data_IF_204148838291
#
_entry.id   IF_204148838291
#
_cell.length_a   1.000
_cell.length_b   1.000
_cell.length_c   1.000
_cell.angle_alpha   90.00
_cell.angle_beta   90.00
_cell.angle_gamma   90.00
#
_symmetry.space_group_name_H-M   'P 1'
#
loop_
_entity.id
_entity.type
_entity.pdbx_description
1 polymer ?
#
# COMPACT_ATOMS: atom_id res chain seq x y z
N UNK A 1 6.94 -7.78 -7.21
CA UNK A 1 8.12 -7.38 -7.12
C UNK A 1 8.56 -6.19 -7.69
N UNK A 2 8.27 -5.48 -8.72
CA UNK A 2 9.10 -4.27 -9.14
C UNK A 2 8.49 -3.18 -7.96
N UNK A 3 7.56 -2.68 -7.31
CA UNK A 3 7.40 -2.41 -6.29
C UNK A 3 8.77 -2.24 -4.85
N UNK A 4 8.68 -3.78 -4.99
CA UNK A 4 9.39 -4.07 -3.61
C UNK A 4 11.36 -3.50 -4.23
N UNK A 5 11.21 -3.67 -5.36
CA UNK A 5 12.91 -3.16 -5.95
C UNK A 5 12.91 -1.53 -6.13
N UNK A 6 11.79 -0.67 -6.14
CA UNK A 6 11.58 0.59 -6.48
C UNK A 6 11.62 1.57 -5.39
N UNK A 7 11.00 1.05 -3.98
CA UNK A 7 10.80 1.65 -2.71
C UNK A 7 12.36 1.30 -2.10
N UNK A 8 13.23 0.71 -1.99
CA UNK A 8 14.29 0.30 -1.71
C UNK A 8 15.34 1.64 -2.24
N UNK A 9 15.45 1.37 -3.97
CA UNK A 9 16.31 2.13 -4.53
C UNK A 9 15.46 3.93 -4.45
N UNK A 10 14.61 4.08 -3.95
CA UNK A 10 13.63 5.57 -3.71
C UNK A 10 14.07 5.49 -2.34
N UNK A 11 14.33 5.06 -0.95
CA UNK A 11 14.73 4.98 -0.07
C UNK A 11 16.25 5.47 0.23
N UNK A 12 17.31 4.61 -0.58
CA UNK A 12 18.54 4.89 -0.88
C UNK A 12 18.87 6.25 -1.79
N UNK A 13 18.10 6.84 -2.32
CA UNK A 13 18.46 8.17 -2.56
C UNK A 13 19.95 7.54 -4.02
N UNK A 14 19.71 6.56 -4.65
CA UNK A 14 20.28 6.36 -5.30
C UNK A 14 19.95 6.87 -6.60
N UNK A 15 21.66 7.51 -7.52
CA UNK A 15 21.36 8.42 -8.92
C UNK A 15 21.16 7.36 -9.67
N UNK A 16 20.23 7.46 -10.94
CA UNK A 16 20.50 6.80 -11.88
C UNK A 16 22.04 6.51 -12.73
N UNK A 17 23.35 7.07 -12.12
CA UNK A 17 24.86 6.65 -12.49
C UNK A 17 24.89 5.29 -11.39
N UNK A 18 24.84 5.15 -10.13
CA UNK A 18 24.89 4.41 -9.66
C UNK A 18 24.15 3.11 -9.25
N UNK A 19 23.03 3.17 -9.70
CA UNK A 19 21.79 2.41 -10.00
C UNK A 19 20.70 2.72 -11.55
N UNK A 20 21.35 2.37 -12.31
CA UNK A 20 20.55 2.32 -13.27
C UNK A 20 19.44 1.64 -13.52
N UNK A 21 18.34 2.32 -14.15
CA UNK A 21 16.69 1.33 -14.23
C UNK A 21 16.82 0.16 -14.79
N UNK A 22 17.75 -0.25 -15.75
CA UNK A 22 17.97 -1.43 -16.36
C UNK A 22 18.31 -2.35 -15.47
N UNK A 23 19.13 -2.03 -14.53
CA UNK A 23 19.09 -2.79 -13.63
C UNK A 23 18.43 -3.65 -12.87
N UNK A 24 17.28 -2.27 -12.08
CA UNK A 24 16.17 -3.09 -11.74
C UNK A 24 15.38 -3.82 -12.36
N UNK A 25 14.98 -3.85 -13.89
CA UNK A 25 14.39 -4.11 -15.16
C UNK A 25 15.15 -5.87 -14.89
N UNK A 26 15.85 -6.11 -14.81
CA UNK A 26 16.83 -7.06 -15.41
C UNK A 26 16.77 -7.93 -14.11
N UNK A 27 16.94 -7.69 -12.45
CA UNK A 27 16.84 -8.02 -11.40
C UNK A 27 15.11 -8.31 -11.18
N UNK A 28 14.50 -7.80 -11.34
CA UNK A 28 12.68 -8.03 -11.16
C UNK A 28 12.59 -9.24 -12.41
N UNK A 29 13.55 -8.93 -13.78
CA UNK A 29 12.95 -10.25 -14.23
C UNK A 29 13.04 -11.30 -14.07
N UNK A 30 15.12 -11.19 -13.20
CA UNK A 30 15.76 -12.73 -13.18
C UNK A 30 14.79 -13.26 -11.82
N UNK A 31 14.70 -12.41 -11.09
CA UNK A 31 13.94 -13.16 -9.96
C UNK A 31 12.70 -13.75 -10.20
N UNK A 32 11.84 -12.73 -11.38
CA UNK A 32 10.69 -13.72 -11.13
C UNK A 32 10.48 -14.64 -12.20
N UNK A 33 11.71 -14.54 -13.20
CA UNK A 33 11.90 -16.51 -13.81
C UNK A 33 12.14 -17.53 -12.79
N UNK A 34 13.22 -17.00 -12.11
CA UNK A 34 13.97 -17.85 -11.13
C UNK A 34 12.90 -18.17 -9.50
N UNK A 35 11.94 -17.24 -9.70
CA UNK A 35 10.75 -17.77 -8.40
C UNK A 35 9.97 -18.69 -9.02
N UNK A 36 9.26 -18.47 -10.52
CA UNK A 36 8.34 -19.53 -11.73
C UNK A 36 9.11 -20.99 -11.47
N UNK A 37 10.27 -20.72 -11.92
CA UNK A 37 10.84 -22.54 -11.66
C UNK A 37 10.83 -22.84 -10.57
N UNK A 38 11.54 -22.17 -9.54
CA UNK A 38 11.46 -22.95 -8.27
C UNK A 38 10.05 -23.15 -7.77
N UNK A 39 9.04 -22.88 -8.41
CA UNK A 39 7.39 -22.75 -8.06
C UNK A 39 7.27 -24.03 -8.57
N UNK A 40 7.73 -24.42 -10.15
CA UNK A 40 7.60 -25.63 -11.20
C UNK A 40 8.37 -26.60 -10.37
N UNK A 41 9.30 -26.43 -10.05
CA UNK A 41 10.16 -27.41 -9.06
C UNK A 41 9.68 -27.88 -8.00
N UNK A 42 9.08 -27.22 -7.33
CA UNK A 42 8.10 -27.75 -5.77
C UNK A 42 6.80 -28.07 -6.84
N UNK A 43 6.17 -27.86 -7.26
CA UNK A 43 4.79 -28.33 -8.05
C UNK A 43 5.25 -29.59 -8.94
N UNK A 44 6.57 -30.09 -9.16
CA UNK A 44 7.15 -31.27 -9.95
C UNK A 44 7.09 -32.48 -8.99
N UNK A 45 7.96 -31.79 -7.16
CA UNK A 45 8.15 -32.70 -5.93
C UNK A 45 6.27 -33.18 -5.52
N UNK A 46 5.80 -31.97 -5.32
CA UNK A 46 4.43 -32.40 -5.07
C UNK A 46 3.33 -32.84 -5.97
N UNK A 47 2.18 -33.64 -5.72
CA UNK A 47 1.10 -34.03 -5.79
C UNK A 47 0.04 -32.77 -6.14
N UNK A 48 -0.34 -32.36 -7.64
CA UNK A 48 -0.56 -31.36 -7.68
C UNK A 48 -2.10 -31.25 -7.55
N UNK A 49 -2.67 -30.48 -6.82
CA UNK A 49 -2.45 -29.06 -6.98
C UNK A 49 -1.85 -28.62 -5.41
N UNK A 50 -0.57 -27.68 -5.36
CA UNK A 50 0.17 -27.50 -4.57
C UNK A 50 -0.91 -26.29 -3.39
N UNK A 51 -0.91 -26.93 -2.13
CA UNK A 51 -1.97 -26.16 -1.24
C UNK A 51 -1.34 -25.01 -1.22
N UNK A 52 -1.88 -23.63 -0.77
CA UNK A 52 -1.39 -22.71 -0.66
C UNK A 52 -0.21 -21.93 -1.48
N UNK A 53 -0.54 -22.44 -2.22
CA UNK A 53 0.39 -22.12 -4.00
C UNK A 53 1.16 -20.48 -3.84
N UNK A 54 -0.10 -19.37 -3.79
CA UNK A 54 0.82 -17.99 -3.62
C UNK A 54 1.82 -18.06 -1.77
N UNK A 55 1.44 -18.68 -0.95
CA UNK A 55 1.77 -18.61 0.12
C UNK A 55 3.14 -19.29 0.12
N UNK A 56 3.52 -20.19 -0.07
CA UNK A 56 4.32 -21.51 -0.54
C UNK A 56 5.65 -20.89 -1.61
N UNK A 57 5.02 -19.88 -2.58
CA UNK A 57 5.53 -19.32 -3.69
C UNK A 57 6.42 -18.31 -2.95
N UNK A 58 6.08 -17.88 -1.67
CA UNK A 58 6.68 -16.59 -1.30
C UNK A 58 7.58 -17.17 -0.70
N UNK A 59 8.39 -17.82 -0.03
CA UNK A 59 9.67 -18.12 0.72
C UNK A 59 10.47 -17.88 -0.47
N UNK A 60 10.49 -18.96 -1.30
CA UNK A 60 11.43 -19.05 -2.16
C UNK A 60 12.07 -17.42 -3.20
N UNK A 61 10.54 -17.28 -3.16
CA UNK A 61 10.53 -15.87 -3.97
C UNK A 61 11.00 -14.47 -3.72
N UNK A 62 10.80 -14.42 -1.86
CA UNK A 62 11.79 -13.50 -1.51
C UNK A 62 13.07 -13.94 -1.11
N UNK A 63 13.79 -15.26 -1.48
CA UNK A 63 14.95 -15.60 -0.74
C UNK A 63 15.52 -15.20 -2.17
N UNK A 64 14.97 -15.53 -3.34
CA UNK A 64 15.70 -15.24 -4.87
C UNK A 64 15.55 -14.14 -5.08
N UNK A 65 14.73 -13.46 -4.79
CA UNK A 65 14.94 -11.66 -5.20
C UNK A 65 15.93 -11.22 -4.14
N UNK A 66 15.91 -11.86 -3.14
CA UNK A 66 17.28 -11.31 -2.31
C UNK A 66 18.75 -11.42 -2.83
N UNK A 67 19.07 -12.86 -3.48
CA UNK A 67 20.25 -13.15 -3.95
C UNK A 67 20.52 -12.92 -5.04
N UNK A 68 19.69 -12.16 -6.43
CA UNK A 68 19.72 -11.58 -7.08
C UNK A 68 20.33 -10.00 -6.57
N UNK A 69 19.14 -9.71 -5.72
CA UNK A 69 19.65 -7.99 -5.34
C UNK A 69 21.12 -8.10 -5.00
N UNK A 70 21.18 -9.09 -4.03
CA UNK A 70 22.68 -9.13 -3.29
C UNK A 70 23.86 -9.14 -4.28
N UNK A 71 23.40 -9.67 -5.62
CA UNK A 71 24.51 -9.92 -6.43
C UNK A 71 24.34 -8.98 -7.36
N UNK A 72 23.57 -8.48 -7.61
CA UNK A 72 23.71 -7.18 -8.93
C UNK A 72 24.24 -5.65 -7.58
N UNK A 73 23.84 -5.78 -6.56
CA UNK A 73 24.92 -4.42 -5.52
C UNK A 73 26.13 -5.03 -5.39
N UNK A 74 26.27 -6.21 -4.61
CA UNK A 74 27.47 -6.39 -4.27
C UNK A 74 28.79 -5.69 -4.34
N UNK A 75 28.99 -5.42 -5.71
CA UNK A 75 30.01 -4.40 -6.05
C UNK A 75 30.01 -2.89 -5.40
N UNK A 76 29.08 -2.12 -5.45
CA UNK A 76 28.34 -1.26 -4.32
C UNK A 76 28.56 -1.29 -3.41
N UNK A 77 27.76 -2.48 -2.54
CA UNK A 77 27.91 -2.98 -1.16
C UNK A 77 29.37 -3.12 -0.50
N UNK A 78 30.39 -3.63 -1.41
CA UNK A 78 31.35 -3.75 -0.95
C UNK A 78 32.53 -2.24 -1.12
N UNK A 79 32.30 -1.28 -1.77
CA UNK A 79 32.95 -0.24 -2.07
C UNK A 79 32.35 0.84 -1.04
N UNK A 80 31.21 1.10 -0.57
CA UNK A 80 30.27 2.19 0.10
C UNK A 80 29.36 1.65 1.38
N UNK A 81 30.57 1.36 2.26
CA UNK A 81 30.31 0.77 3.61
C UNK A 81 28.55 1.51 4.31
N UNK A 82 28.74 2.98 3.60
CA UNK A 82 27.01 3.31 4.66
C UNK A 82 25.98 2.79 4.17
N UNK A 83 25.78 2.35 2.90
CA UNK A 83 24.75 1.83 2.12
C UNK A 83 24.41 0.28 2.57
N UNK A 84 25.13 -0.39 3.86
CA UNK A 84 24.47 -1.85 3.87
C UNK A 84 23.55 -1.53 4.77
N UNK A 85 23.55 -0.36 6.04
CA UNK A 85 22.30 -0.71 6.79
C UNK A 85 20.96 -0.03 5.87
N UNK A 86 20.96 1.11 5.25
CA UNK A 86 19.63 0.71 4.17
C UNK A 86 19.24 -0.10 3.49
N UNK A 87 20.66 -0.56 2.81
CA UNK A 87 19.70 -1.77 2.09
C UNK A 87 19.44 -2.68 2.97
N UNK A 88 19.77 -3.39 4.04
CA UNK A 88 19.18 -4.46 5.15
C UNK A 88 17.76 -4.03 5.48
N UNK A 89 17.68 -2.47 5.78
CA UNK A 89 16.33 -1.90 5.84
C UNK A 89 15.33 -2.45 5.20
N UNK A 90 16.20 -1.81 3.77
CA UNK A 90 14.82 -1.99 3.11
C UNK A 90 14.43 -3.43 3.06
N UNK A 91 14.59 -4.07 3.42
CA UNK A 91 14.01 -5.53 3.46
C UNK A 91 12.62 -5.62 3.78
N UNK A 92 12.13 -4.45 4.91
CA UNK A 92 11.37 -4.56 5.97
C UNK A 92 10.07 -3.98 5.09
N UNK A 93 10.76 -3.27 3.89
CA UNK A 93 9.18 -2.92 2.88
C UNK A 93 8.90 -4.35 2.03
N UNK A 94 9.93 -5.34 1.67
CA UNK A 94 9.50 -6.53 1.00
C UNK A 94 8.81 -7.42 2.06
N UNK A 95 8.81 -7.77 2.65
CA UNK A 95 8.94 -8.59 3.85
C UNK A 95 7.12 -7.98 4.50
N UNK A 96 7.07 -6.72 4.70
CA UNK A 96 5.76 -5.52 4.53
C UNK A 96 4.55 -6.29 3.03
N UNK A 97 5.62 -5.78 1.84
CA UNK A 97 4.60 -6.60 1.04
C UNK A 97 4.16 -8.22 1.02
N UNK A 98 5.48 -9.19 1.57
CA UNK A 98 5.39 -10.76 1.78
C UNK A 98 4.71 -10.93 3.00
N UNK A 99 4.11 -9.77 3.91
CA UNK A 99 3.41 -10.53 5.16
C UNK A 99 1.89 -10.75 4.40
N UNK A 100 1.75 -9.87 3.34
CA UNK A 100 0.49 -9.59 3.21
C UNK A 100 -0.51 -10.56 2.70
N UNK A 101 0.34 -11.72 1.89
CA UNK A 101 -0.04 -12.99 1.64
C UNK A 101 -0.54 -14.26 2.47
N UNK A 102 0.34 -13.86 3.53
CA UNK A 102 0.34 -15.07 4.87
C UNK A 102 -0.80 -14.50 5.82
N UNK A 103 -0.70 -13.13 6.75
CA UNK A 103 -1.56 -12.66 7.28
C UNK A 103 -2.87 -12.75 6.59
N UNK A 104 -3.27 -12.62 4.98
CA UNK A 104 -4.65 -12.69 4.94
C UNK A 104 -5.13 -14.08 4.68
N UNK A 105 -4.44 -15.03 4.20
CA UNK A 105 -5.20 -16.27 4.47
C UNK A 105 -5.79 -16.75 6.05
N UNK A 106 -4.82 -16.53 6.67
CA UNK A 106 -4.98 -16.46 8.22
C UNK A 106 -6.11 -15.18 9.39
N UNK A 107 -6.05 -14.31 8.78
CA UNK A 107 -7.06 -13.80 9.48
C UNK A 107 -8.75 -13.81 8.97
N UNK A 108 -8.50 -14.50 7.38
CA UNK A 108 -9.73 -15.30 7.03
C UNK A 108 -10.22 -16.07 7.40
N UNK A 109 -9.47 -16.96 7.55
CA UNK A 109 -9.65 -18.46 8.20
C UNK A 109 -9.95 -18.42 9.67
N UNK A 110 -9.89 -17.23 10.30
CA UNK A 110 -9.81 -16.53 11.42
C UNK A 110 -11.61 -16.40 11.59
N UNK A 111 -11.74 -14.98 10.83
CA UNK A 111 -12.83 -14.44 10.69
C UNK A 111 -14.04 -15.90 10.68
N UNK A 112 -13.64 -16.71 9.85
CA UNK A 112 -14.61 -17.44 9.28
C UNK A 112 -14.89 -18.55 10.66
N UNK A 113 -13.99 -18.74 11.39
CA UNK A 113 -14.25 -19.69 12.53
C UNK A 113 -14.86 -19.20 13.63
N UNK A 114 -14.71 -17.54 13.51
CA UNK A 114 -15.47 -17.41 15.06
C UNK A 114 -16.96 -16.72 14.68
N UNK A 115 -17.81 -16.36 16.44
CA UNK A 115 -18.81 -16.44 15.74
C UNK A 115 -19.16 -14.84 15.56
N UNK A 116 -19.87 -14.55 15.52
CA UNK A 116 -20.93 -12.81 14.80
C UNK A 116 -19.75 -11.96 16.08
N UNK A 117 -20.19 -12.46 17.42
CA UNK A 117 -19.32 -11.63 18.62
C UNK A 117 -18.31 -10.92 18.20
N UNK A 118 -17.63 -12.28 18.19
CA UNK A 118 -15.96 -12.40 17.48
C UNK A 118 -15.34 -12.09 16.50
N UNK A 119 -16.37 -11.43 15.77
CA UNK A 119 -16.22 -10.93 14.26
C UNK A 119 -16.39 -9.53 14.92
N UNK A 120 -17.05 -8.94 15.59
CA UNK A 120 -16.69 -7.58 15.50
C UNK A 120 -15.52 -7.45 16.68
N UNK A 121 -15.60 -8.06 17.56
CA UNK A 121 -13.82 -7.99 18.87
C UNK A 121 -12.81 -7.96 17.49
N UNK A 122 -12.43 -8.78 16.78
CA UNK A 122 -11.48 -9.01 15.81
C UNK A 122 -11.42 -7.48 14.59
N UNK A 123 -12.49 -7.29 14.13
CA UNK A 123 -12.71 -5.67 13.42
C UNK A 123 -12.58 -4.67 14.74
N UNK A 124 -12.78 -4.73 15.54
CA UNK A 124 -12.64 -3.53 16.80
C UNK A 124 -10.77 -3.68 17.32
N UNK A 125 -10.10 -4.70 16.63
CA UNK A 125 -8.92 -4.46 16.92
C UNK A 125 -8.01 -3.84 15.45
N UNK A 126 -8.71 -4.35 14.45
CA UNK A 126 -8.17 -4.47 13.47
C UNK A 126 -7.20 -2.37 13.48
N UNK A 127 -7.90 -2.04 14.09
CA UNK A 127 -7.54 -0.62 13.88
C UNK A 127 -6.36 -0.42 14.64
N UNK A 128 -6.26 -0.83 15.85
CA UNK A 128 -5.16 -0.94 16.74
C UNK A 128 -3.99 -1.53 16.19
N UNK A 129 -3.84 -2.75 15.35
CA UNK A 129 -3.16 -3.35 14.27
C UNK A 129 -2.50 -2.51 13.17
N UNK A 130 -3.33 -2.32 12.86
CA UNK A 130 -3.32 -0.85 12.10
C UNK A 130 -2.48 0.14 11.82
N UNK A 131 -2.30 0.81 13.59
CA UNK A 131 -1.93 1.84 14.19
C UNK A 131 -0.67 1.37 14.81
N UNK A 132 -0.29 0.22 15.01
CA UNK A 132 1.13 -0.23 15.46
C UNK A 132 2.09 -0.77 14.36
N UNK A 133 1.39 -1.28 13.35
CA UNK A 133 2.05 -1.27 12.21
C UNK A 133 2.66 -0.28 11.90
N UNK A 134 1.70 0.63 10.98
CA UNK A 134 2.26 2.54 10.83
C UNK A 134 2.76 2.76 11.57
N UNK A 135 3.37 2.65 13.24
CA UNK A 135 3.79 3.31 14.05
C UNK A 135 5.09 2.66 13.68
N UNK A 136 5.85 1.60 13.91
CA UNK A 136 6.60 0.65 13.43
C UNK A 136 7.57 0.99 11.93
N UNK A 137 6.20 0.74 11.02
CA UNK A 137 7.32 1.72 9.09
C UNK A 137 7.33 3.08 9.42
N UNK A 138 6.52 3.81 9.90
CA UNK A 138 7.29 5.30 10.67
C UNK A 138 8.62 5.35 10.92
N UNK A 139 8.67 4.51 12.10
CA UNK A 139 10.02 4.67 12.57
C UNK A 139 11.16 4.21 11.79
N UNK A 140 10.73 2.88 10.93
CA UNK A 140 11.67 2.74 9.71
C UNK A 140 12.09 3.85 8.71
N UNK A 141 11.21 4.30 8.42
CA UNK A 141 10.82 5.24 7.56
C UNK A 141 11.56 6.62 7.55
N UNK A 142 11.80 6.82 8.50
CA UNK A 142 12.73 8.34 9.25
C UNK A 142 13.87 7.70 9.06
N UNK A 143 14.67 6.12 9.00
CA UNK A 143 15.98 5.75 8.47
C UNK A 143 16.31 6.10 7.21
N UNK A 144 15.28 6.48 6.70
CA UNK A 144 15.79 6.40 5.08
C UNK A 144 15.08 7.74 4.49
N UNK A 145 14.89 8.28 4.70
CA UNK A 145 14.79 9.75 4.85
C UNK A 145 12.67 10.20 4.36
N UNK A 146 12.68 11.26 4.15
CA UNK A 146 10.81 11.64 4.24
C UNK A 146 10.17 10.97 3.41
N UNK A 147 10.78 10.78 1.85
CA UNK A 147 9.90 9.90 0.89
C UNK A 147 9.61 8.41 0.91
N UNK A 148 10.12 8.04 1.95
CA UNK A 148 10.35 6.43 2.49
C UNK A 148 9.09 6.30 3.66
N UNK A 149 9.17 7.18 4.52
CA UNK A 149 8.35 7.18 5.40
C UNK A 149 6.57 6.67 4.53
N UNK A 150 6.59 8.16 3.84
CA UNK A 150 5.23 8.11 3.43
C UNK A 150 5.00 7.09 2.34
N UNK A 151 5.74 6.32 1.91
CA UNK A 151 5.55 5.30 0.60
C UNK A 151 4.92 4.43 1.64
N UNK A 152 5.96 3.73 2.37
CA UNK A 152 5.86 2.51 3.17
C UNK A 152 4.57 2.44 4.45
N UNK A 153 4.11 3.93 4.69
CA UNK A 153 2.77 4.11 5.06
C UNK A 153 1.47 3.72 4.26
N UNK A 154 1.42 4.38 3.38
CA UNK A 154 0.73 4.27 2.11
C UNK A 154 0.65 2.73 1.85
N UNK A 155 1.90 2.17 1.78
CA UNK A 155 1.86 0.48 1.17
C UNK A 155 0.47 -0.12 2.82
N UNK A 156 0.95 0.28 3.75
CA UNK A 156 0.48 -0.09 4.77
C UNK A 156 -0.92 -0.01 4.74
N UNK A 157 -1.25 1.04 4.45
CA UNK A 157 -3.42 1.62 3.98
C UNK A 157 -3.14 0.62 2.58
N UNK A 158 -2.78 0.49 1.61
CA UNK A 158 -3.53 -0.06 0.54
C UNK A 158 -3.64 -1.52 1.25
N UNK A 159 -2.17 -1.97 2.24
CA UNK A 159 -2.42 -3.36 2.36
C UNK A 159 -3.97 -3.63 3.56
N UNK A 160 -4.59 -2.53 4.07
CA UNK A 160 -5.33 -2.43 5.16
C UNK A 160 -6.56 -2.57 4.37
N UNK A 161 -7.08 -1.82 3.22
CA UNK A 161 -8.10 -1.99 2.78
C UNK A 161 -8.29 -2.85 1.78
N UNK A 162 -7.65 -3.75 1.09
CA UNK A 162 -7.34 -4.94 0.74
C UNK A 162 -7.94 -5.99 1.93
N UNK A 163 -7.38 -5.84 3.12
CA UNK A 163 -8.23 -6.81 3.84
C UNK A 163 -9.30 -6.60 4.33
N UNK A 164 -9.82 -5.32 4.08
CA UNK A 164 -11.27 -5.06 4.27
C UNK A 164 -11.75 -5.37 3.43
N UNK A 165 -11.73 -4.80 2.44
CA UNK A 165 -12.83 -5.49 1.09
C UNK A 165 -13.30 -7.42 0.90
N UNK A 166 -11.76 -8.03 1.36
CA UNK A 166 -11.99 -9.15 1.54
C UNK A 166 -12.77 -9.72 2.71
N UNK A 167 -12.40 -8.96 4.10
CA UNK A 167 -13.48 -9.93 4.84
C UNK A 167 -14.50 -9.21 4.42
N UNK A 168 -15.60 -7.99 3.88
CA UNK A 168 -16.65 -8.24 3.42
C UNK A 168 -17.01 -8.86 2.46
N UNK A 169 -16.55 -9.56 1.90
CA UNK A 169 -16.87 -10.48 0.54
C UNK A 169 -16.77 -11.81 1.11
N UNK A 170 -15.98 -12.17 1.73
CA UNK A 170 -16.41 -13.63 2.15
C UNK A 170 -17.17 -13.59 3.63
N UNK A 171 -16.78 -12.61 4.41
CA UNK A 171 -18.08 -12.69 5.27
C UNK A 171 -18.94 -11.81 5.57
N UNK A 172 -19.90 -11.57 4.68
CA UNK A 172 -20.86 -9.69 4.44
C UNK A 172 -21.53 -10.14 5.68
N UNK A 173 -21.08 -9.37 6.73
CA UNK A 173 -21.33 -8.91 7.56
C UNK A 173 -21.93 -7.43 7.85
N UNK A 174 -23.34 -7.13 7.66
CA UNK A 174 -23.63 -5.93 8.31
C UNK A 174 -22.81 -4.80 9.13
N UNK A 175 -22.94 -5.30 10.40
CA UNK A 175 -22.74 -5.08 11.65
C UNK A 175 -20.95 -4.33 11.66
N UNK A 176 -20.46 -5.54 10.70
CA UNK A 176 -19.28 -5.12 10.68
C UNK A 176 -18.34 -4.83 10.03
N UNK A 177 -19.35 -4.70 8.51
CA UNK A 177 -19.10 -3.18 7.76
C UNK A 177 -19.43 -2.05 8.06
N UNK A 178 -20.26 -1.69 8.96
CA UNK A 178 -20.89 -0.43 9.39
C UNK A 178 -19.52 0.12 10.59
N UNK A 179 -19.18 -1.01 11.44
CA UNK A 179 -18.29 -0.52 12.67
C UNK A 179 -16.88 -0.24 11.59
N UNK A 180 -16.61 -0.86 10.71
CA UNK A 180 -15.14 -0.83 9.86
C UNK A 180 -15.35 0.77 9.23
N UNK A 181 -16.24 1.10 8.36
CA UNK A 181 -16.39 2.48 7.49
C UNK A 181 -16.84 2.87 8.59
N UNK A 182 -17.34 3.21 9.86
CA UNK A 182 -17.45 4.32 11.17
C UNK A 182 -16.04 4.61 11.78
N UNK A 183 -15.31 3.55 11.63
CA UNK A 183 -13.96 4.05 12.08
C UNK A 183 -13.28 4.07 11.15
N UNK A 184 -13.28 3.76 9.91
CA UNK A 184 -12.14 4.82 8.95
C UNK A 184 -12.82 6.23 8.76
N UNK A 185 -14.19 5.97 8.80
CA UNK A 185 -14.52 7.29 8.95
C UNK A 185 -13.95 8.32 9.99
N UNK A 186 -14.35 8.37 10.88
CA UNK A 186 -13.83 9.00 12.31
C UNK A 186 -12.41 9.02 11.69
N UNK A 187 -11.89 8.27 11.75
CA UNK A 187 -9.85 8.03 11.50
C UNK A 187 -9.61 9.33 10.27
N UNK A 188 -9.94 9.17 9.61
CA UNK A 188 -10.30 10.29 8.45
C UNK A 188 -10.32 11.64 8.64
N UNK A 189 -11.78 11.59 9.28
CA UNK A 189 -11.93 13.13 9.78
C UNK A 189 -10.76 13.44 10.94
N UNK A 190 -10.16 13.11 11.93
CA UNK A 190 -9.36 13.27 12.88
C UNK A 190 -8.38 13.60 12.14
N UNK A 191 -7.74 13.00 11.11
CA UNK A 191 -6.69 13.25 10.57
C UNK A 191 -7.04 14.99 9.51
N UNK A 192 -8.22 14.82 9.25
CA UNK A 192 -8.42 16.34 8.21
C UNK A 192 -8.45 17.41 9.82
N UNK A 193 -9.01 16.96 10.81
CA UNK A 193 -8.78 18.12 11.88
C UNK A 193 -7.36 18.25 12.57
N UNK A 194 -7.22 17.27 12.87
CA UNK A 194 -5.43 16.98 13.23
C UNK A 194 -4.59 18.00 12.61
N UNK A 195 -5.17 17.84 11.37
CA UNK A 195 -4.24 18.40 9.82
C UNK A 195 -4.30 19.98 10.21
N UNK A 196 -6.24 20.56 10.78
CA UNK A 196 -6.17 21.65 10.48
C UNK A 196 -5.95 22.18 11.02
N UNK A 197 -6.04 21.63 12.48
CA UNK A 197 -5.63 22.51 13.82
C UNK A 197 -4.27 22.90 14.39
N UNK A 198 -3.27 22.23 13.11
CA UNK A 198 -2.07 22.48 13.33
C UNK A 198 -1.29 23.90 13.24
N UNK A 199 -0.80 24.50 13.97
CA UNK A 199 -0.32 25.83 14.08
C UNK A 199 0.57 26.01 12.97
N UNK A 200 -0.09 26.92 12.03
CA UNK A 200 0.85 27.80 11.02
C UNK A 200 1.77 28.63 11.70
N UNK A 201 2.74 28.78 11.51
CA UNK A 201 3.80 30.40 12.13
C UNK A 201 3.02 31.20 10.71
N UNK A 202 2.76 30.98 9.99
CA UNK A 202 2.48 31.95 8.66
C UNK A 202 1.06 31.82 8.71
N UNK A 203 0.33 33.11 8.24
CA UNK A 203 -0.98 33.40 7.68
C UNK A 203 -1.42 32.06 6.51
N UNK A 204 -2.33 31.23 6.89
CA UNK A 204 -2.65 30.54 5.24
C UNK A 204 -2.89 31.22 3.88
N UNK A 205 -3.54 32.70 4.45
CA UNK A 205 -3.91 33.19 2.73
C UNK A 205 -2.26 33.50 2.21
N UNK A 206 -1.13 34.11 3.30
CA UNK A 206 0.08 33.86 2.45
C UNK A 206 0.93 32.54 1.79
N UNK A 207 0.38 31.71 2.27
CA UNK A 207 0.55 30.44 1.68
C UNK A 207 0.18 29.77 0.58
N UNK A 208 -1.41 30.19 0.36
CA UNK A 208 -1.86 30.00 -0.44
C UNK A 208 -1.40 30.80 -1.63
N UNK A 209 -1.44 32.36 -1.20
CA UNK A 209 -1.23 33.35 -2.45
C UNK A 209 0.42 33.23 -2.89
N UNK A 210 1.16 32.64 -2.11
CA UNK A 210 2.68 32.53 -2.26
C UNK A 210 3.06 31.02 -3.27
N UNK A 211 2.07 30.19 -2.98
CA UNK A 211 1.31 28.61 -4.16
C UNK A 211 1.47 29.01 -5.40
N UNK A 212 0.25 30.18 -5.49
CA UNK A 212 -0.68 30.38 -6.57
C UNK A 212 0.40 31.24 -7.45
N UNK A 213 1.35 32.49 -6.92
CA UNK A 213 2.14 32.97 -7.98
C UNK A 213 3.22 32.34 -7.77
N UNK A 214 3.83 31.34 -7.60
CA UNK A 214 4.73 29.91 -7.93
C UNK A 214 4.18 29.30 -9.05
N UNK A 215 2.93 28.31 -9.21
CA UNK A 215 1.95 27.59 -9.89
C UNK A 215 1.81 28.62 -11.56
N UNK A 216 1.32 29.59 -11.04
CA UNK A 216 1.51 30.81 -11.86
C UNK A 216 2.71 30.82 -13.12
N UNK A 217 3.45 31.04 -12.49
CA UNK A 217 4.84 31.43 -13.15
C UNK A 217 5.77 30.00 -13.80
N UNK A 218 5.31 29.03 -12.72
CA UNK A 218 5.54 27.72 -13.84
C UNK A 218 4.80 27.36 -14.45
N UNK A 219 4.10 27.65 -14.77
CA UNK A 219 3.14 27.34 -16.51
C UNK A 219 4.06 27.77 -17.71
N UNK A 220 5.07 28.58 -17.79
CA UNK A 220 5.71 28.57 -18.75
C UNK A 220 7.56 28.03 -18.59
N UNK A 221 7.63 27.37 -17.89
CA UNK A 221 9.40 26.40 -17.97
C UNK A 221 9.01 25.28 -17.54
N UNK A 222 9.17 24.26 -18.45
CA UNK A 222 9.07 22.57 -18.10
C UNK A 222 10.23 21.89 -17.49
N UNK A 223 11.68 22.76 -17.06
CA UNK A 223 12.68 22.15 -16.70
C UNK A 223 13.37 22.78 -15.63
N UNK A 224 13.12 23.75 -15.48
CA UNK A 224 13.95 24.62 -14.32
C UNK A 224 13.33 24.73 -12.67
N UNK A 225 12.39 23.52 -12.30
CA UNK A 225 11.73 23.41 -11.04
C UNK A 225 12.53 22.76 -9.98
N UNK A 226 12.94 21.37 -10.11
CA UNK A 226 13.97 21.54 -9.30
C UNK A 226 15.15 21.85 -8.94
N UNK A 227 16.14 22.52 -9.80
CA UNK A 227 16.59 23.10 -9.43
C UNK A 227 16.67 24.27 -9.06
N UNK A 228 15.17 25.35 -9.18
CA UNK A 228 15.15 26.35 -8.28
C UNK A 228 14.40 26.34 -6.63
N UNK A 229 13.38 25.38 -7.38
CA UNK A 229 12.78 24.86 -5.44
C UNK A 229 14.03 24.64 -4.59
N UNK A 230 15.54 23.74 -4.82
CA UNK A 230 16.18 23.84 -4.31
C UNK A 230 17.23 25.24 -3.62
N UNK A 231 17.41 25.92 -4.73
CA UNK A 231 17.66 27.53 -4.17
C UNK A 231 17.02 28.55 -3.49
N UNK A 232 15.34 28.03 -3.18
CA UNK A 232 14.55 28.88 -2.87
C UNK A 232 14.17 28.68 -1.45
N UNK A 233 14.73 26.42 -1.02
CA UNK A 233 14.67 26.21 -0.01
C UNK A 233 15.82 26.79 1.50
N UNK A 234 16.37 27.44 0.81
CA UNK A 234 17.46 28.03 1.59
C UNK A 234 17.18 29.09 2.70
N UNK A 235 15.76 30.28 1.79
CA UNK A 235 15.25 31.28 2.21
C UNK A 235 14.14 31.60 2.55
N UNK A 236 12.91 30.55 2.14
CA UNK A 236 11.53 31.53 2.28
C UNK A 236 10.95 30.13 3.06
N UNK A 237 11.20 30.83 3.86
CA UNK A 237 10.18 29.86 4.94
C UNK A 237 8.56 29.16 5.10
N UNK A 238 8.19 30.16 3.98
CA UNK A 238 6.53 30.47 3.72
C UNK A 238 6.64 29.14 2.47
N UNK A 239 7.79 29.20 1.57
CA UNK A 239 7.78 28.05 0.96
C UNK A 239 7.47 26.74 1.09
N UNK A 240 8.90 26.28 1.99
CA UNK A 240 9.10 24.97 2.87
C UNK A 240 7.26 24.89 3.47
N UNK A 241 6.72 25.56 3.89
CA UNK A 241 5.62 25.23 4.78
C UNK A 241 4.36 25.11 3.65
N UNK A 242 4.20 25.72 2.63
CA UNK A 242 3.72 25.69 1.81
C UNK A 242 3.37 24.20 1.26
N UNK A 243 4.46 23.23 0.75
CA UNK A 243 5.51 22.38 0.57
C UNK A 243 4.71 20.93 1.63
N UNK A 244 5.01 21.37 2.75
CA UNK A 244 4.54 20.56 3.54
C UNK A 244 3.14 20.17 3.67
N UNK A 245 2.68 21.73 3.88
CA UNK A 245 0.92 21.31 4.13
C UNK A 245 0.28 20.95 2.45
N UNK A 246 1.10 20.96 1.52
CA UNK A 246 0.40 20.56 0.18
C UNK A 246 0.72 19.32 0.06
N UNK A 247 1.76 18.42 0.37
CA UNK A 247 2.55 16.69 0.77
C UNK A 247 1.68 16.38 1.97
N UNK A 248 1.54 16.85 3.10
CA UNK A 248 0.17 16.30 3.70
C UNK A 248 -0.99 15.90 3.28
N UNK A 249 -1.37 17.43 2.52
CA UNK A 249 -2.88 17.39 1.78
C UNK A 249 -3.18 15.92 1.02
N UNK A 250 -1.89 15.75 0.08
CA UNK A 250 -1.76 14.93 -0.79
C UNK A 250 -1.89 12.93 -0.39
N UNK A 251 -1.07 13.18 0.91
CA UNK A 251 -0.82 11.58 1.26
C UNK A 251 -2.35 11.69 1.74
N UNK A 252 -3.16 12.50 2.56
CA UNK A 252 -4.80 12.03 2.96
C UNK A 252 -5.20 12.09 2.23
N UNK A 253 -5.31 12.39 0.62
CA UNK A 253 -6.12 12.55 -0.01
C UNK A 253 -5.86 10.71 -1.06
N UNK A 254 -4.56 10.61 -0.75
CA UNK A 254 -4.46 9.59 -1.76
C UNK A 254 -4.40 8.50 -0.92
N UNK A 255 -4.87 8.59 0.83
CA UNK A 255 -4.80 7.47 1.25
C UNK A 255 -7.01 7.39 1.33
N UNK A 256 -7.46 8.07 1.54
CA UNK A 256 -9.00 7.82 1.07
C UNK A 256 -9.30 7.19 -0.56
N UNK A 257 -8.58 8.22 -1.41
CA UNK A 257 -8.61 7.37 -2.83
C UNK A 257 -8.23 6.22 -2.74
N UNK A 258 -7.65 5.13 -2.19
CA UNK A 258 -7.15 3.67 -2.02
C UNK A 258 -8.19 2.91 -1.71
N UNK A 259 -8.94 3.67 -0.12
CA UNK A 259 -10.20 3.13 0.57
C UNK A 259 -11.27 3.00 -0.43
N UNK A 260 -11.44 4.03 -1.36
CA UNK A 260 -12.16 3.56 -2.38
C UNK A 260 -12.22 2.77 -3.51
N UNK A 261 -10.92 3.05 -3.94
CA UNK A 261 -10.78 1.92 -5.49
C UNK A 261 -10.18 0.85 -5.17
N UNK A 262 -9.62 0.45 -4.51
CA UNK A 262 -9.44 -1.27 -3.74
C UNK A 262 -10.66 -1.85 -3.71
N UNK A 263 -11.67 -1.48 -2.55
CA UNK A 263 -13.23 -2.45 -2.97
C UNK A 263 -13.86 -2.44 -4.32
N UNK A 264 -13.56 -0.81 -4.73
CA UNK A 264 -14.51 -0.80 -6.13
C UNK A 264 -13.82 -1.82 -7.13
N UNK A 265 -12.74 -1.85 -7.27
CA UNK A 265 -11.64 -2.90 -8.16
C UNK A 265 -11.76 -4.62 -7.49
N UNK A 266 -11.97 -4.98 -5.96
CA UNK A 266 -12.43 -6.12 -5.57
C UNK A 266 -13.56 -6.20 -6.18
N UNK A 267 -14.91 -5.86 -6.29
CA UNK A 267 -16.05 -5.95 -6.48
C UNK A 267 -16.24 -6.14 -8.15
N UNK A 268 -15.79 -5.55 -9.11
CA UNK A 268 -15.15 -5.69 -10.62
C UNK A 268 -15.07 -6.84 -10.72
N UNK A 269 -13.71 -6.89 -10.10
CA UNK A 269 -12.85 -8.34 -10.32
C UNK A 269 -13.43 -9.75 -9.44
N UNK A 270 -14.18 -9.29 -8.77
CA UNK A 270 -15.65 -10.36 -8.30
C UNK A 270 -16.61 -11.00 -9.06
N UNK A 271 -16.81 -9.67 -9.76
CA UNK A 271 -18.18 -9.23 -10.34
C UNK A 271 -17.55 -10.25 -11.78
N UNK A 272 -16.82 -10.12 -12.33
CA UNK A 272 -16.09 -10.40 -13.60
C UNK A 272 -15.49 -11.82 -13.51
N UNK A 273 -14.71 -12.59 -12.45
CA UNK A 273 -14.34 -13.34 -11.92
C UNK A 273 -15.14 -14.97 -12.02
N UNK A 274 -16.34 -14.23 -11.14
CA UNK A 274 -17.41 -15.30 -10.99
C UNK A 274 -18.10 -15.80 -11.69
N UNK A 275 -18.66 -15.04 -13.42
CA UNK A 275 -18.88 -15.49 -14.05
C UNK A 275 -18.25 -16.13 -15.36
N UNK A 276 -16.64 -16.80 -14.89
CA UNK A 276 -16.07 -17.67 -15.49
C UNK A 276 -15.99 -18.93 -14.86
N UNK A 277 -16.26 -19.81 -15.69
CA UNK A 277 -16.27 -21.11 -15.76
C UNK A 277 -15.32 -22.43 -14.83
N UNK A 278 -14.28 -21.40 -15.32
CA UNK A 278 -13.19 -21.59 -14.56
C UNK A 278 -13.03 -21.74 -12.78
N UNK A 279 -14.06 -20.31 -12.54
CA UNK A 279 -14.25 -20.34 -11.36
C UNK A 279 -14.86 -21.29 -10.30
N UNK A 280 -15.26 -22.34 -10.98
CA UNK A 280 -15.64 -23.47 -10.27
C UNK A 280 -14.34 -24.42 -9.88
N UNK A 281 -13.13 -24.21 -9.94
CA UNK A 281 -11.93 -24.71 -9.64
C UNK A 281 -11.47 -24.25 -9.18
N UNK A 282 -11.47 -22.76 -8.40
CA UNK A 282 -11.02 -21.84 -7.18
C UNK A 282 -11.80 -22.04 -6.18
N UNK A 283 -11.30 -22.56 -4.84
CA UNK A 283 -12.09 -22.72 -3.99
C UNK A 283 -12.60 -21.17 -3.46
N UNK A 284 -11.69 -20.13 -3.69
CA UNK A 284 -12.02 -18.78 -3.48
C UNK A 284 -13.45 -18.52 -3.74
N UNK A 285 -13.27 -19.03 -5.17
CA UNK A 285 -14.57 -18.13 -6.50
C UNK A 285 -15.58 -19.18 -6.21
N UNK A 286 -15.43 -20.36 -6.37
CA UNK A 286 -16.60 -21.29 -6.68
C UNK A 286 -17.77 -21.69 -5.24
N UNK A 287 -18.03 -20.85 -4.79
CA UNK A 287 -19.40 -20.60 -3.87
C UNK A 287 -19.89 -18.94 -3.84
N UNK A 288 -18.88 -18.18 -5.33
CA UNK A 288 -19.61 -17.14 -5.33
C UNK A 288 -20.33 -17.68 -6.93
N UNK A 289 -19.91 -17.99 -7.45
CA UNK A 289 -20.26 -19.03 -8.92
C UNK A 289 -21.20 -20.07 -9.10
N UNK A 290 -21.18 -20.75 -7.65
CA UNK A 290 -22.43 -21.77 -7.21
C UNK A 290 -23.63 -21.38 -6.86
N UNK A 291 -23.68 -19.71 -5.97
CA UNK A 291 -24.83 -19.12 -5.39
C UNK A 291 -24.64 -17.72 -5.54
N UNK A 292 -25.46 -17.18 -6.68
CA UNK A 292 -26.21 -15.59 -6.88
C UNK A 292 -26.47 -14.89 -5.69
N UNK A 293 -26.98 -15.43 -4.45
CA UNK A 293 -27.46 -14.84 -3.49
C UNK A 293 -26.03 -14.34 -2.93
N UNK A 294 -24.97 -14.98 -2.46
CA UNK A 294 -23.86 -14.92 -2.70
C UNK A 294 -22.75 -14.52 -2.64
N UNK A 295 -22.97 -14.22 -3.98
CA UNK A 295 -22.22 -13.20 -5.09
C UNK A 295 -23.18 -11.84 -4.64
N UNK A 296 -24.32 -11.58 -4.87
CA UNK A 296 -25.12 -10.48 -4.97
C UNK A 296 -24.72 -9.66 -3.18
N UNK A 297 -24.84 -10.67 -2.11
CA UNK A 297 -24.18 -10.18 -0.44
C UNK A 297 -22.91 -9.59 -0.60
N UNK A 298 -22.12 -9.94 -1.16
CA UNK A 298 -20.78 -9.17 -1.01
C UNK A 298 -20.44 -8.42 -1.58
N UNK A 299 -20.94 -8.63 -3.24
CA UNK A 299 -20.90 -6.93 -4.08
C UNK A 299 -21.57 -6.12 -3.60
N UNK A 300 -22.89 -6.20 -2.75
CA UNK A 300 -24.06 -5.06 -1.72
C UNK A 300 -22.72 -4.70 -1.38
N UNK A 301 -22.00 -5.57 -0.11
CA UNK A 301 -21.56 -4.87 1.07
C UNK A 301 -20.59 -4.01 0.45
N UNK A 302 -19.45 -4.68 -0.43
CA UNK A 302 -18.54 -3.82 -1.16
C UNK A 302 -18.97 -2.27 -1.61
N UNK A 303 -19.82 -2.86 -2.11
CA UNK A 303 -20.21 -1.11 -3.08
C UNK A 303 -20.67 -0.38 -1.86
N UNK A 304 -21.60 -0.74 -0.71
CA UNK A 304 -21.77 -0.24 0.06
C UNK A 304 -20.56 0.79 0.66
N UNK A 305 -19.73 0.17 1.13
CA UNK A 305 -19.04 0.31 1.52
C UNK A 305 -18.30 1.54 0.95
N UNK A 306 -17.84 0.99 -0.38
CA UNK A 306 -16.98 1.98 -1.78
C UNK A 306 -17.83 3.29 -1.47
N UNK A 307 -19.15 3.24 -1.86
CA UNK A 307 -20.27 4.43 -1.67
C UNK A 307 -20.06 5.61 -0.62
N UNK A 308 -19.84 4.99 0.59
CA UNK A 308 -19.79 5.52 1.98
C UNK A 308 -18.38 5.96 2.38
N UNK A 309 -17.02 5.66 1.74
CA UNK A 309 -16.01 5.74 1.81
C UNK A 309 -15.81 7.06 0.77
N UNK A 310 -16.61 7.12 -0.17
CA UNK A 310 -16.44 8.01 -1.69
C UNK A 310 -16.92 9.50 -0.59
N UNK A 311 -18.60 8.86 -0.21
CA UNK A 311 -19.04 10.53 0.79
C UNK A 311 -18.09 10.73 1.68
N UNK A 312 -17.16 10.10 2.05
CA UNK A 312 -15.88 10.94 3.30
C UNK A 312 -15.17 11.38 2.28
N UNK A 313 -14.43 10.84 1.12
CA UNK A 313 -13.63 11.85 0.77
C UNK A 313 -14.32 13.17 0.00
N UNK A 314 -15.43 13.34 -0.77
CA UNK A 314 -15.93 13.94 -0.96
C UNK A 314 -16.25 15.24 0.12
N UNK A 315 -16.98 14.24 1.25
CA UNK A 315 -17.05 15.49 1.99
C UNK A 315 -15.17 16.68 2.94
N UNK A 316 -14.38 15.54 2.42
CA UNK A 316 -12.79 16.28 2.81
C UNK A 316 -12.25 17.54 2.04
N UNK A 317 -12.99 16.81 0.89
CA UNK A 317 -12.46 17.75 -0.51
C UNK A 317 -13.22 19.27 -0.33
N UNK A 318 -14.80 19.05 0.41
CA UNK A 318 -15.18 20.22 0.26
C UNK A 318 -15.11 20.95 1.93
#
# INVERSE_FOLDING_TARGET
MLGATIIPRAGMQLNNQQYPPYKLVLIVSISLVAAVLAFVGIALCWRFPVPFTLTIALGPGCVILGAVHFVFLADLLRRTSPLRTPILLSWASVLEQCSQLVIYPAVSAVFEAVSEAGKIALTLIFPVIKYVIKKAVRKSGKIFGDSSEEMAVASVEISSSLYQSMIMQNSPSVTATAIIVGFDMLQGLLAVKIFMDKPSRVSRHRIIDTALAYIHKTKGADRSFRSKVDEVRDGDEVLVQALELLQSAENILFIEYFEVAIPLLNAAFLFIASQVDSALYNPKLAPFHANNERLVAGLRSLLTYTLLQALTLIAMCW
#
